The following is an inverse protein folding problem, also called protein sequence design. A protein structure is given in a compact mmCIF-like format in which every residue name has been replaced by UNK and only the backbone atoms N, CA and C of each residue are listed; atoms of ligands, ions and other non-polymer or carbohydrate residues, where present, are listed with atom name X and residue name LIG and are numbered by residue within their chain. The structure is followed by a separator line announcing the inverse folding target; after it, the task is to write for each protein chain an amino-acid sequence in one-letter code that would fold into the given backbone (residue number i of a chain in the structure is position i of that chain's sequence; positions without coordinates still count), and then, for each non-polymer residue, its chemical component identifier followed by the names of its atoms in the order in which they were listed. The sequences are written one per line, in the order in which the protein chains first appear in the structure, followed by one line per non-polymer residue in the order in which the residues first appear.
data_IF_140887885603
#
_entry.id   IF_140887885603
#
_cell.length_a   1.000
_cell.length_b   1.000
_cell.length_c   1.000
_cell.angle_alpha   90.00
_cell.angle_beta   90.00
_cell.angle_gamma   90.00
#
_symmetry.space_group_name_H-M   'P 1'
#
loop_
_entity.id
_entity.type
_entity.pdbx_description
1 polymer ?
#
# COMPACT_ATOMS: atom_id res chain seq x y z
N UNK A 1 -0.14 12.75 9.20
CA UNK A 1 -0.07 13.85 9.07
C UNK A 1 0.09 14.21 7.55
N UNK A 2 -0.31 14.91 7.15
CA UNK A 2 0.16 15.51 5.27
C UNK A 2 1.26 16.41 5.56
N UNK A 3 1.28 17.64 6.60
CA UNK A 3 1.56 19.17 6.36
C UNK A 3 1.15 19.72 7.27
N UNK A 4 1.43 21.35 6.72
CA UNK A 4 0.39 22.55 7.48
C UNK A 4 -0.31 23.13 6.40
N UNK A 5 -1.47 23.70 6.50
CA UNK A 5 -1.86 24.71 5.75
C UNK A 5 -1.54 26.48 5.72
N UNK A 6 -1.66 26.91 5.13
CA UNK A 6 -1.10 28.48 5.16
C UNK A 6 -1.66 29.04 6.27
N UNK A 7 -2.38 28.41 7.25
CA UNK A 7 -1.90 29.33 8.30
C UNK A 7 -1.77 28.50 9.83
N UNK A 8 -0.92 27.45 9.53
CA UNK A 8 -0.29 26.65 10.59
C UNK A 8 -0.91 25.34 10.77
N UNK A 9 -2.20 25.03 10.78
CA UNK A 9 -3.19 24.39 11.13
C UNK A 9 -2.71 23.17 10.66
N UNK A 10 -2.34 21.38 11.17
CA UNK A 10 -1.88 20.74 11.02
C UNK A 10 -2.74 20.17 9.60
N UNK A 11 -2.95 19.28 8.79
CA UNK A 11 -3.54 18.95 7.62
C UNK A 11 -3.47 17.56 7.49
N UNK A 12 -4.42 16.49 8.24
CA UNK A 12 -4.52 14.81 8.53
C UNK A 12 -5.15 14.31 7.14
N UNK A 13 -4.80 13.34 6.42
CA UNK A 13 -5.43 12.42 5.32
C UNK A 13 -5.70 11.30 5.82
N UNK A 14 -6.43 10.02 5.92
CA UNK A 14 -6.93 8.91 5.81
C UNK A 14 -6.24 8.15 4.27
N UNK A 15 -5.27 7.43 4.35
CA UNK A 15 -4.98 7.17 2.78
C UNK A 15 -5.50 5.85 2.60
N UNK A 16 -6.39 5.36 3.06
CA UNK A 16 -7.28 4.43 2.71
C UNK A 16 -8.62 4.78 1.88
N UNK A 17 -9.00 5.87 3.17
CA UNK A 17 -10.33 6.87 2.02
C UNK A 17 -9.88 7.35 0.97
N UNK A 18 -8.64 7.68 0.77
CA UNK A 18 -8.18 8.87 -0.43
C UNK A 18 -8.42 7.58 -1.69
N UNK A 19 -8.20 6.64 -2.34
CA UNK A 19 -7.26 5.50 -1.68
C UNK A 19 -5.49 5.74 -1.92
N UNK A 20 -5.63 6.55 -3.48
CA UNK A 20 -4.31 7.07 -3.88
C UNK A 20 -4.16 8.19 -4.03
N UNK A 21 -2.32 8.24 -4.11
CA UNK A 21 -1.84 9.86 -3.64
C UNK A 21 -1.25 9.56 -5.03
N UNK A 22 -0.60 10.89 -5.62
CA UNK A 22 0.25 11.08 -6.33
C UNK A 22 1.06 12.64 -6.12
N UNK A 23 2.43 12.19 -5.21
CA UNK A 23 3.19 13.07 -4.89
C UNK A 23 4.11 13.86 -5.86
N UNK A 24 3.82 15.10 -6.14
CA UNK A 24 5.20 15.54 -7.67
C UNK A 24 5.76 16.44 -6.72
N UNK A 25 6.76 16.89 -7.11
CA UNK A 25 7.74 17.88 -6.99
C UNK A 25 9.25 17.89 -7.90
N UNK A 26 9.85 19.03 -7.68
CA UNK A 26 11.12 19.30 -8.56
C UNK A 26 11.74 18.65 -7.43
N UNK A 27 13.02 18.21 -7.45
CA UNK A 27 14.75 18.22 -7.05
C UNK A 27 14.32 19.51 -6.08
N UNK A 28 14.60 18.62 -4.58
CA UNK A 28 14.60 19.79 -3.42
C UNK A 28 13.48 20.52 -2.97
N UNK A 29 12.24 19.65 -3.86
CA UNK A 29 10.89 20.33 -3.20
C UNK A 29 10.57 19.63 -1.71
N UNK A 30 11.39 18.91 -1.46
CA UNK A 30 10.33 18.03 -0.73
C UNK A 30 9.91 16.74 -0.80
N UNK A 31 9.85 16.13 -1.73
CA UNK A 31 9.18 14.87 -2.24
C UNK A 31 9.39 13.78 -1.22
N UNK A 32 10.87 13.50 -1.09
CA UNK A 32 11.24 12.37 -0.63
C UNK A 32 10.89 12.87 1.47
N UNK A 33 11.34 13.69 1.55
CA UNK A 33 10.99 14.39 2.72
C UNK A 33 9.27 14.23 3.33
N UNK A 34 8.43 14.07 2.44
CA UNK A 34 6.85 14.11 2.51
C UNK A 34 6.69 12.49 2.37
N UNK A 35 7.29 11.71 1.77
CA UNK A 35 6.77 10.20 1.40
C UNK A 35 7.60 9.67 2.83
N UNK A 36 8.58 10.17 3.16
CA UNK A 36 9.43 10.06 4.64
C UNK A 36 8.40 9.58 5.63
N UNK A 37 7.98 10.71 5.90
CA UNK A 37 7.01 11.37 6.66
C UNK A 37 5.39 10.17 6.64
N UNK A 38 5.05 10.25 5.55
CA UNK A 38 3.73 9.20 5.54
C UNK A 38 4.21 7.60 6.23
N UNK A 39 5.39 7.27 5.43
CA UNK A 39 6.27 6.12 5.57
C UNK A 39 6.11 5.95 7.61
N UNK A 40 6.93 6.76 7.94
CA UNK A 40 6.71 6.83 9.52
C UNK A 40 5.33 7.43 10.28
N UNK A 41 4.49 7.92 10.12
CA UNK A 41 3.47 8.07 10.34
C UNK A 41 2.98 7.31 10.33
N UNK A 42 2.68 6.15 9.16
CA UNK A 42 2.52 4.97 9.33
C UNK A 42 2.52 3.60 10.36
N UNK A 43 4.18 3.76 10.23
CA UNK A 43 4.98 3.11 11.18
C UNK A 43 4.44 3.07 12.82
N UNK A 44 4.15 4.25 13.12
CA UNK A 44 3.70 5.27 14.19
C UNK A 44 2.69 4.32 15.13
N UNK A 45 1.54 4.59 13.79
CA UNK A 45 0.04 4.47 14.24
C UNK A 45 -0.41 2.63 14.02
N UNK A 46 0.41 1.51 13.27
CA UNK A 46 -0.10 0.46 12.56
C UNK A 46 0.90 -0.98 13.08
N UNK A 47 0.19 -1.79 13.14
CA UNK A 47 1.29 -3.12 13.53
C UNK A 47 1.38 -3.76 12.40
N UNK A 48 2.39 -4.69 11.88
CA UNK A 48 2.75 -5.02 11.06
C UNK A 48 1.66 -6.21 10.65
N UNK A 49 0.65 -6.80 11.16
CA UNK A 49 -0.55 -7.15 11.11
C UNK A 49 -1.79 -6.56 10.87
N UNK A 50 -1.54 -4.80 10.60
CA UNK A 50 -2.60 -4.50 10.60
C UNK A 50 -2.33 -3.79 8.90
N UNK A 51 -0.70 -3.59 8.66
CA UNK A 51 -0.42 -2.61 7.19
C UNK A 51 0.62 -3.48 6.61
N UNK A 52 0.86 -4.13 5.89
CA UNK A 52 2.24 -4.44 5.07
C UNK A 52 2.25 -3.29 4.28
N UNK A 53 3.91 -3.36 3.84
CA UNK A 53 4.05 -2.16 2.78
C UNK A 53 4.79 -2.77 1.55
N UNK A 54 5.03 -2.77 0.54
CA UNK A 54 5.46 -2.87 -0.48
C UNK A 54 6.48 -1.96 -1.12
N UNK A 55 7.21 -1.70 -1.03
CA UNK A 55 8.36 -0.22 -1.53
C UNK A 55 8.85 -0.33 -3.04
N UNK A 56 8.96 0.30 -3.41
CA UNK A 56 9.76 0.04 -4.79
C UNK A 56 10.47 1.38 -5.52
N UNK A 57 11.59 1.75 -5.37
CA UNK A 57 12.71 2.62 -5.42
C UNK A 57 13.69 1.91 -6.26
N UNK A 58 13.54 2.45 -7.39
CA UNK A 58 14.66 2.07 -8.60
C UNK A 58 15.69 2.59 -8.36
N UNK A 59 15.75 3.74 -8.37
CA UNK A 59 16.93 5.00 -7.82
C UNK A 59 18.02 4.18 -6.69
N UNK A 60 17.20 3.24 -5.64
CA UNK A 60 17.99 2.67 -4.54
C UNK A 60 18.45 3.68 -3.68
N UNK A 61 18.29 4.73 -3.17
CA UNK A 61 18.20 6.13 -2.55
C UNK A 61 17.63 6.05 -1.62
N UNK A 62 16.12 5.99 -1.72
CA UNK A 62 15.08 6.54 -0.64
C UNK A 62 14.99 5.62 0.28
N UNK A 63 14.34 4.67 0.30
CA UNK A 63 13.35 3.64 0.67
C UNK A 63 14.38 2.79 1.33
N UNK A 64 15.30 2.55 0.92
CA UNK A 64 16.19 1.15 1.41
C UNK A 64 16.64 1.39 2.61
N UNK A 65 16.73 2.27 2.86
CA UNK A 65 16.80 2.37 4.46
C UNK A 65 15.74 1.48 5.57
N UNK A 66 14.49 1.32 5.04
CA UNK A 66 13.24 0.53 5.39
C UNK A 66 13.55 -1.01 4.85
N UNK A 67 14.47 -1.60 4.68
CA UNK A 67 14.65 -3.48 4.72
C UNK A 67 14.87 -3.64 6.30
N UNK A 68 14.44 -4.48 6.54
CA UNK A 68 14.67 -5.22 7.45
C UNK A 68 13.15 -4.88 8.69
N UNK A 69 12.72 -4.01 8.09
CA UNK A 69 10.94 -3.61 8.81
C UNK A 69 10.17 -4.49 8.76
N UNK A 70 9.58 -5.20 10.24
CA UNK A 70 8.26 -6.02 9.86
C UNK A 70 7.85 -5.47 9.31
N UNK A 71 6.39 -4.56 8.98
CA UNK A 71 5.51 -4.06 7.88
C UNK A 71 6.05 -4.33 6.62
N UNK A 72 7.29 -4.45 6.12
CA UNK A 72 7.58 -5.14 4.80
C UNK A 72 7.17 -6.43 4.04
N UNK A 73 6.11 -6.41 3.16
CA UNK A 73 5.81 -7.64 2.66
C UNK A 73 6.73 -8.46 1.98
N UNK A 74 7.87 -7.71 0.95
CA UNK A 74 9.32 -8.32 0.64
C UNK A 74 9.84 -6.84 0.58
N UNK A 75 11.32 -7.28 0.75
CA UNK A 75 12.35 -6.23 0.58
C UNK A 75 11.99 -5.18 -0.23
N UNK A 76 12.64 -4.07 -0.17
CA UNK A 76 12.79 -2.87 -0.95
C UNK A 76 12.95 -3.11 -2.66
N UNK A 77 12.01 -3.14 -3.26
CA UNK A 77 12.22 -3.49 -5.05
C UNK A 77 12.81 -2.57 -5.64
N UNK A 78 14.19 -2.53 -5.95
CA UNK A 78 14.83 -1.90 -6.65
C UNK A 78 15.26 -2.07 -8.33
N UNK A 79 14.53 -3.35 -8.83
CA UNK A 79 14.71 -3.43 -10.49
C UNK A 79 13.03 -3.32 -10.70
N UNK A 80 13.26 -2.49 -11.83
CA UNK A 80 12.47 -2.10 -12.36
C UNK A 80 11.51 -3.41 -13.30
N UNK A 81 12.16 -4.20 -13.61
CA UNK A 81 11.13 -5.78 -14.05
C UNK A 81 10.66 -6.47 -12.81
N UNK A 82 11.29 -6.57 -11.72
CA UNK A 82 10.96 -6.95 -10.23
C UNK A 82 9.74 -5.86 -9.72
N UNK A 83 9.96 -4.64 -10.35
CA UNK A 83 8.79 -3.76 -10.26
C UNK A 83 7.59 -3.94 -10.81
N UNK A 84 7.53 -4.62 -11.82
CA UNK A 84 6.56 -4.65 -12.48
C UNK A 84 5.30 -6.13 -12.19
N UNK A 85 6.56 -6.52 -11.75
CA UNK A 85 6.65 -8.61 -11.30
C UNK A 85 5.35 -8.11 -10.43
N UNK A 86 5.62 -7.07 -8.91
CA UNK A 86 5.71 -6.70 -7.29
C UNK A 86 4.31 -5.94 -7.81
N UNK A 87 3.73 -5.25 -9.07
CA UNK A 87 2.66 -4.44 -9.23
C UNK A 87 1.40 -5.26 -9.63
N UNK A 88 1.80 -6.49 -10.50
CA UNK A 88 1.11 -7.30 -11.06
C UNK A 88 0.91 -8.66 -9.73
N UNK A 89 1.45 -8.79 -9.16
CA UNK A 89 0.87 -9.72 -7.94
C UNK A 89 0.30 -8.61 -6.67
N UNK A 90 0.40 -7.40 -6.76
CA UNK A 90 -1.07 -6.11 -6.30
C UNK A 90 -2.08 -6.95 -6.59
N UNK A 91 -2.10 -6.63 -8.03
CA UNK A 91 -3.51 -6.86 -8.72
C UNK A 91 -4.06 -7.96 -8.62
N UNK A 92 -3.35 -9.00 -8.48
CA UNK A 92 -3.68 -10.23 -8.31
C UNK A 92 -4.19 -10.56 -7.06
N UNK A 93 -3.67 -10.59 -6.14
CA UNK A 93 -3.58 -9.86 -4.39
C UNK A 93 -5.08 -9.77 -4.65
N UNK A 94 -5.29 -8.51 -4.96
CA UNK A 94 -6.59 -7.52 -5.30
C UNK A 94 -7.82 -8.41 -5.70
N UNK A 95 -7.61 -9.48 -6.60
CA UNK A 95 -8.23 -10.22 -6.84
C UNK A 95 -8.52 -11.16 -6.26
N UNK A 96 -8.32 -11.98 -5.66
CA UNK A 96 -7.99 -13.17 -4.35
C UNK A 96 -8.99 -12.50 -3.42
N UNK A 97 -8.54 -10.86 -2.84
CA UNK A 97 -9.12 -10.92 -1.93
C UNK A 97 -10.89 -10.35 -2.33
N UNK A 98 -10.97 -10.26 -3.43
CA UNK A 98 -12.51 -10.16 -3.81
C UNK A 98 -13.21 -11.53 -4.05
N UNK A 99 -12.63 -12.58 -4.25
CA UNK A 99 -12.78 -13.76 -4.43
C UNK A 99 -13.37 -14.29 -2.92
N UNK A 100 -12.34 -13.84 -1.85
CA UNK A 100 -12.67 -14.13 -0.81
C UNK A 100 -13.69 -13.37 0.01
N UNK A 101 -13.97 -12.24 -0.14
CA UNK A 101 -14.91 -11.46 0.18
C UNK A 101 -16.50 -11.92 -0.38
N UNK A 102 -16.90 -12.66 -1.87
CA UNK A 102 -17.99 -13.36 -2.18
C UNK A 102 -17.84 -14.52 -1.41
N UNK A 103 -16.96 -14.86 -1.19
CA UNK A 103 -17.59 -16.34 0.10
C UNK A 103 -17.82 -15.99 0.86
N UNK A 104 -17.55 -15.47 1.75
CA UNK A 104 -17.68 -14.55 3.22
C UNK A 104 -18.62 -13.58 3.09
N UNK A 105 -19.14 -13.56 1.67
CA UNK A 105 -21.00 -12.37 1.88
C UNK A 105 -20.47 -11.02 2.70
N UNK A 106 -18.81 -10.34 2.22
CA UNK A 106 -18.70 -9.09 2.68
C UNK A 106 -18.34 -8.36 1.58
N UNK A 107 -18.56 -7.02 1.60
CA UNK A 107 -18.06 -6.18 0.84
C UNK A 107 -16.81 -5.67 0.68
N UNK A 108 -16.00 -5.86 1.48
CA UNK A 108 -14.49 -4.77 2.05
C UNK A 108 -13.89 -5.60 3.07
N UNK A 109 -12.99 -4.83 3.15
CA UNK A 109 -11.67 -5.27 3.87
C UNK A 109 -12.16 -5.57 5.59
N UNK A 110 -12.60 -4.61 5.48
CA UNK A 110 -12.77 -4.11 7.47
C UNK A 110 -13.96 -4.85 7.63
N UNK A 111 -14.88 -5.13 6.90
CA UNK A 111 -16.42 -6.23 6.86
C UNK A 111 -16.18 -7.34 6.80
N UNK A 112 -14.74 -7.79 6.10
CA UNK A 112 -13.83 -9.33 6.30
C UNK A 112 -13.58 -9.24 7.70
N UNK A 113 -11.92 -8.11 8.11
CA UNK A 113 -11.69 -8.59 9.39
C UNK A 113 -12.70 -8.97 10.41
N UNK A 114 -13.70 -7.82 10.45
CA UNK A 114 -14.58 -8.16 11.38
C UNK A 114 -15.21 -8.78 11.84
N UNK A 115 -15.83 -10.00 10.45
CA UNK A 115 -16.16 -11.40 10.35
C UNK A 115 -15.40 -12.36 10.92
N UNK A 116 -14.07 -12.17 10.08
CA UNK A 116 -12.59 -13.35 10.80
C UNK A 116 -12.46 -13.25 12.19
N UNK A 117 -12.61 -11.83 13.03
CA UNK A 117 -13.22 -11.55 14.07
C UNK A 117 -14.04 -12.41 15.20
N UNK A 118 -14.91 -12.57 14.64
CA UNK A 118 -16.33 -12.83 15.15
C UNK A 118 -16.58 -14.16 15.29
N UNK A 119 -15.80 -14.70 13.77
CA UNK A 119 -15.80 -16.70 13.52
C UNK A 119 -14.91 -17.04 14.83
N UNK A 120 -13.39 -16.72 14.79
CA UNK A 120 -12.51 -16.95 16.39
C UNK A 120 -13.06 -17.01 17.46
N UNK A 121 -14.26 -15.62 17.46
CA UNK A 121 -14.31 -15.53 18.70
C UNK A 121 -15.47 -16.39 19.13
N UNK A 122 -15.85 -17.13 18.43
CA UNK A 122 -17.42 -18.46 18.31
C UNK A 122 -16.48 -19.81 18.48
N UNK A 123 -15.10 -19.92 18.24
CA UNK A 123 -14.33 -20.99 18.47
C UNK A 123 -14.77 -22.23 17.21
N UNK A 124 -14.85 -21.76 16.29
CA UNK A 124 -15.40 -22.33 14.66
C UNK A 124 -13.62 -22.69 14.75
N UNK A 125 -13.51 -24.36 14.16
CA UNK A 125 -13.08 -25.29 13.71
C UNK A 125 -11.65 -24.81 12.41
N UNK A 126 -12.43 -23.48 11.54
CA UNK A 126 -11.59 -23.13 10.66
C UNK A 126 -11.76 -21.49 11.13
N UNK A 127 -10.74 -21.06 11.47
CA UNK A 127 -10.66 -19.78 11.94
C UNK A 127 -10.07 -19.18 10.51
N UNK A 128 -10.63 -18.20 10.21
CA UNK A 128 -10.10 -17.04 8.99
C UNK A 128 -9.47 -16.47 9.24
N UNK A 129 -7.57 -15.95 8.49
CA UNK A 129 -7.34 -15.21 8.92
C UNK A 129 -7.05 -13.54 8.48
N UNK A 130 -6.94 -12.97 9.03
CA UNK A 130 -7.33 -11.25 9.09
C UNK A 130 -6.04 -10.85 8.38
N UNK A 131 -6.52 -9.90 7.41
CA UNK A 131 -6.16 -9.49 6.12
C UNK A 131 -5.34 -8.10 6.61
N UNK A 132 -3.83 -7.70 6.38
CA UNK A 132 -3.52 -6.75 6.67
C UNK A 132 -3.79 -5.41 5.51
N UNK A 133 -4.02 -4.36 5.29
CA UNK A 133 -4.03 -3.47 4.11
C UNK A 133 -2.86 -3.54 3.76
N UNK A 134 -2.87 -3.52 2.62
CA UNK A 134 -1.99 -3.37 1.80
C UNK A 134 -1.26 -1.69 1.09
N UNK A 135 -0.02 -1.23 1.48
CA UNK A 135 0.30 -0.19 0.73
C UNK A 135 1.46 -0.38 -0.04
N UNK A 136 1.39 0.52 -1.09
CA UNK A 136 2.17 0.32 -2.01
C UNK A 136 3.11 1.76 -2.19
N UNK A 137 4.12 1.82 -2.31
CA UNK A 137 5.13 2.89 -2.65
C UNK A 137 5.74 3.01 -3.72
N UNK A 138 6.02 3.94 -4.66
CA UNK A 138 6.60 4.04 -5.91
C UNK A 138 7.44 4.97 -5.04
N UNK A 139 8.76 5.61 -5.66
CA UNK A 139 9.24 6.32 -5.39
C UNK A 139 9.49 7.68 -6.61
N UNK A 140 9.95 6.82 -7.45
CA UNK A 140 9.93 7.36 -8.84
C UNK A 140 9.05 6.77 -9.97
N UNK A 141 8.07 7.43 -10.03
CA UNK A 141 6.94 6.03 -11.19
C UNK A 141 7.70 6.36 -12.61
N UNK A 142 7.99 7.65 -13.04
CA UNK A 142 8.84 8.13 -14.14
C UNK A 142 9.68 7.19 -14.66
N UNK A 143 10.69 6.60 -13.35
CA UNK A 143 11.68 5.25 -14.15
C UNK A 143 11.29 4.16 -14.65
N UNK A 144 10.05 3.43 -13.80
CA UNK A 144 9.34 2.35 -14.01
C UNK A 144 9.03 2.36 -15.52
N UNK A 145 8.22 3.55 -16.11
CA UNK A 145 7.34 3.76 -17.13
C UNK A 145 8.37 4.03 -18.11
N UNK A 146 9.79 4.13 -18.08
CA UNK A 146 10.65 4.16 -18.78
C UNK A 146 11.35 2.85 -19.46
N UNK A 147 11.24 1.75 -18.01
CA UNK A 147 11.64 0.61 -18.81
C UNK A 147 10.19 -0.71 -19.43
N UNK A 148 9.20 -0.62 -18.39
CA UNK A 148 8.12 -1.46 -18.80
C UNK A 148 6.97 -0.40 -18.40
N UNK A 149 6.48 0.25 -19.18
CA UNK A 149 5.55 1.32 -19.65
C UNK A 149 4.28 0.45 -19.65
N UNK A 150 3.88 -0.33 -20.48
CA UNK A 150 2.62 -1.14 -20.32
C UNK A 150 1.97 -1.74 -19.59
N UNK A 151 3.51 -2.83 -18.85
CA UNK A 151 2.99 -3.40 -17.33
C UNK A 151 2.35 -2.87 -16.37
N UNK A 152 3.12 -1.40 -16.14
CA UNK A 152 3.07 -0.88 -15.12
C UNK A 152 1.88 0.02 -15.25
N UNK A 153 1.43 0.67 -16.52
CA UNK A 153 0.48 1.66 -16.77
C UNK A 153 -0.86 0.73 -15.89
N UNK A 154 -0.58 -0.61 -16.83
CA UNK A 154 -2.00 -1.36 -16.65
C UNK A 154 -2.56 -2.06 -15.49
N UNK A 155 -0.91 -2.25 -14.65
CA UNK A 155 -1.49 -2.94 -12.93
C UNK A 155 -1.61 -1.14 -12.36
N UNK A 156 -1.32 -0.25 -12.60
CA UNK A 156 -1.68 0.78 -11.57
C UNK A 156 -3.26 1.67 -11.86
N UNK A 157 -3.17 1.09 -13.36
CA UNK A 157 -4.70 1.28 -13.73
C UNK A 157 -5.92 0.16 -13.21
N UNK A 158 -5.48 -0.87 -13.35
CA UNK A 158 -6.44 -1.76 -12.53
C UNK A 158 -6.30 -1.87 -11.12
N UNK A 159 -5.45 -1.17 -9.81
CA UNK A 159 -5.08 -0.93 -8.44
C UNK A 159 -6.26 0.06 -8.63
N UNK A 160 -6.09 1.66 -9.86
CA UNK A 160 -6.52 2.81 -9.06
C UNK A 160 -8.18 2.49 -9.07
N UNK A 161 -8.62 1.71 -10.33
CA UNK A 161 -9.64 1.42 -10.62
C UNK A 161 -10.50 0.60 -9.59
N UNK A 162 -10.31 -0.51 -8.73
CA UNK A 162 -10.74 -1.67 -8.19
C UNK A 162 -10.57 -1.67 -6.84
N UNK A 163 -9.31 -0.86 -6.64
CA UNK A 163 -8.63 -1.62 -5.25
C UNK A 163 -9.09 -0.63 -3.70
N UNK A 164 -10.37 -0.11 -4.09
CA UNK A 164 -10.53 1.06 -2.54
C UNK A 164 -11.43 0.09 -2.06
N UNK A 165 -11.90 -1.37 -1.90
CA UNK A 165 -12.86 -1.86 -0.97
C UNK A 165 -12.00 -3.24 -1.09
N UNK A 166 -10.76 -3.37 -1.27
CA UNK A 166 -9.63 -4.54 -0.97
C UNK A 166 -8.16 -4.28 -0.43
#
# INVERSE_FOLDING_TARGET
AVGKDIAGKTVVADIAKMPHLLIAGATGSGKSVCINTLIISILYKANPDEVKLIMIDPKVVELSVYNGIPHLFIPVVTDPKKAAGALNWAVQEMTNRYNTFAEYGVRNLDEYNRKAEQIKAAGAEEEPVKMPQIVIIVDELADLMMVAPGEVEDAICRLAQLARAA
#
